data_IF_790115837321
#
_entry.id   IF_790115837321
#
_cell.length_a   1.000
_cell.length_b   1.000
_cell.length_c   1.000
_cell.angle_alpha   90.00
_cell.angle_beta   90.00
_cell.angle_gamma   90.00
#
_symmetry.space_group_name_H-M   'P 1'
#
loop_
_entity.id
_entity.type
_entity.pdbx_description
1 polymer ?
#
# COMPACT_ATOMS: atom_id res chain seq x y z
N UNK A 1 -23.37 -11.49 15.94
CA UNK A 1 -22.70 -11.09 15.26
C UNK A 1 -21.36 -11.47 15.23
N UNK A 2 -20.32 -11.99 14.68
CA UNK A 2 -19.30 -11.88 14.32
C UNK A 2 -18.57 -10.96 13.64
N UNK A 3 -17.29 -10.34 14.49
CA UNK A 3 -16.48 -9.52 14.03
C UNK A 3 -15.29 -9.83 13.33
N UNK A 4 -14.94 -9.67 12.34
CA UNK A 4 -13.28 -10.29 11.86
C UNK A 4 -12.79 -8.93 12.39
N UNK A 5 -11.24 -9.53 12.92
CA UNK A 5 -9.98 -8.37 13.11
C UNK A 5 -9.72 -8.13 11.62
N UNK A 6 -9.87 -6.95 11.98
CA UNK A 6 -9.53 -5.98 10.34
C UNK A 6 -7.54 -6.35 10.13
N UNK A 7 -7.25 -6.56 10.85
CA UNK A 7 -5.57 -6.48 11.18
C UNK A 7 -4.86 -8.19 10.66
N UNK A 8 -6.13 -9.20 10.05
CA UNK A 8 -6.13 -10.52 9.89
C UNK A 8 -5.69 -10.20 8.21
N UNK A 9 -4.82 -10.94 7.26
CA UNK A 9 -4.51 -10.77 6.22
C UNK A 9 -5.46 -10.59 5.00
N UNK A 10 -6.58 -11.57 5.21
CA UNK A 10 -8.01 -11.15 4.53
C UNK A 10 -8.37 -10.46 4.69
N UNK A 11 -8.92 -9.86 6.07
CA UNK A 11 -10.18 -8.96 6.19
C UNK A 11 -9.00 -7.19 5.92
N UNK A 12 -7.49 -7.54 6.15
CA UNK A 12 -7.21 -6.28 5.80
C UNK A 12 -7.24 -6.02 4.08
N UNK A 13 -6.97 -6.94 3.61
CA UNK A 13 -7.35 -7.02 1.76
C UNK A 13 -8.54 -6.56 1.64
N UNK A 14 -10.10 -6.79 2.08
CA UNK A 14 -11.15 -6.63 1.69
C UNK A 14 -11.06 -4.99 2.20
N UNK A 15 -10.86 -4.58 3.74
CA UNK A 15 -10.51 -3.28 3.86
C UNK A 15 -10.39 -2.50 2.73
N UNK A 16 -9.04 -2.78 2.31
CA UNK A 16 -7.80 -1.72 1.40
C UNK A 16 -8.19 -1.62 0.41
N UNK A 17 -9.12 -2.88 -0.21
CA UNK A 17 -10.12 -3.21 -1.70
C UNK A 17 -11.53 -1.89 -1.92
N UNK A 18 -11.57 -1.81 -0.59
CA UNK A 18 -12.73 -0.57 -0.45
C UNK A 18 -12.38 0.74 -0.71
N UNK A 19 -12.24 1.15 -1.39
CA UNK A 19 -11.92 2.56 -1.95
C UNK A 19 -12.12 3.58 -0.93
N UNK A 20 -13.17 3.89 -0.43
CA UNK A 20 -14.00 4.67 1.07
C UNK A 20 -12.67 4.07 1.74
N UNK A 21 -12.36 3.00 2.56
CA UNK A 21 -11.65 2.90 3.47
C UNK A 21 -10.60 2.61 3.07
N UNK A 22 -10.04 2.63 2.15
CA UNK A 22 -8.18 2.32 2.12
C UNK A 22 -8.11 3.92 2.03
N UNK A 23 -8.72 4.85 1.35
CA UNK A 23 -8.76 6.35 1.77
C UNK A 23 -8.45 7.11 2.82
N UNK A 24 -9.67 6.67 3.76
CA UNK A 24 -9.35 7.10 5.60
C UNK A 24 -7.91 6.54 6.00
N UNK A 25 -7.55 5.15 6.00
CA UNK A 25 -6.94 4.24 6.35
C UNK A 25 -5.30 4.75 6.05
N UNK A 26 -4.95 4.81 4.75
CA UNK A 26 -3.93 6.05 4.13
C UNK A 26 -4.04 7.74 4.46
N UNK A 27 -5.16 7.80 4.59
CA UNK A 27 -5.09 9.43 5.10
C UNK A 27 -4.82 9.50 6.39
N UNK A 28 -5.12 8.47 7.31
CA UNK A 28 -4.54 8.68 8.77
C UNK A 28 -3.23 8.06 8.95
N UNK A 29 -2.79 7.14 8.18
CA UNK A 29 -0.86 6.84 8.01
C UNK A 29 -0.37 7.93 7.70
N UNK A 30 -0.65 8.45 6.64
CA UNK A 30 0.04 9.87 6.09
C UNK A 30 0.15 11.00 6.61
N UNK A 31 -0.90 11.49 7.64
CA UNK A 31 -1.35 12.61 8.07
C UNK A 31 -1.40 13.65 7.41
N UNK A 32 -2.02 12.91 5.91
CA UNK A 32 -2.85 13.72 4.67
C UNK A 32 -4.18 13.60 4.21
N UNK A 33 -4.58 14.93 3.53
CA UNK A 33 -5.97 14.38 2.58
C UNK A 33 -5.30 13.37 1.76
N UNK A 34 -5.98 12.49 1.36
CA UNK A 34 -6.23 11.42 -0.08
C UNK A 34 -7.59 12.00 -0.80
N UNK A 35 -7.36 12.41 -1.77
CA UNK A 35 -8.05 13.16 -2.28
C UNK A 35 -8.74 11.99 -3.29
N UNK A 36 -7.65 11.46 -4.23
CA UNK A 36 -7.71 10.30 -5.00
C UNK A 36 -6.58 9.05 -4.86
N UNK A 37 -7.51 8.13 -5.24
CA UNK A 37 -6.69 6.82 -5.27
C UNK A 37 -7.18 5.34 -5.74
N UNK A 38 -6.20 5.36 -6.98
CA UNK A 38 -5.99 4.11 -7.48
C UNK A 38 -5.42 3.07 -6.86
N UNK A 39 -5.98 2.08 -7.09
CA UNK A 39 -5.53 0.50 -6.92
C UNK A 39 -4.75 0.31 -8.24
N UNK A 40 -3.50 -0.29 -8.35
CA UNK A 40 -2.83 -0.26 -9.11
C UNK A 40 -2.40 -1.80 -9.49
N UNK A 41 -1.83 -2.83 -8.19
CA UNK A 41 -1.89 -3.94 -8.10
C UNK A 41 -1.49 -4.29 -6.90
N UNK A 42 -2.11 -5.90 -6.78
CA UNK A 42 -1.88 -6.18 -5.20
C UNK A 42 -1.38 -7.83 -5.18
N UNK A 43 -0.35 -7.66 -5.44
CA UNK A 43 0.69 -8.38 -5.30
C UNK A 43 1.03 -9.19 -3.82
N UNK A 44 0.24 -10.48 -3.77
CA UNK A 44 0.51 -11.36 -2.98
C UNK A 44 1.62 -12.48 -2.62
N UNK A 45 2.11 -12.41 -1.45
CA UNK A 45 3.13 -13.24 -0.85
C UNK A 45 3.90 -14.57 -1.03
N UNK A 46 5.15 -13.53 -0.80
CA UNK A 46 6.42 -14.51 -0.96
C UNK A 46 6.19 -15.42 0.10
N UNK A 47 6.20 -16.96 0.16
CA UNK A 47 6.12 -17.13 1.26
C UNK A 47 7.80 -17.99 1.30
N UNK A 48 8.55 -17.38 1.99
CA UNK A 48 9.35 -18.41 2.36
C UNK A 48 9.44 -19.25 3.23
N UNK A 49 9.58 -20.30 1.81
CA UNK A 49 9.42 -21.84 2.21
C UNK A 49 10.56 -22.35 3.35
N UNK A 50 11.48 -21.59 3.79
CA UNK A 50 12.09 -22.03 4.79
C UNK A 50 11.67 -21.34 5.91
N UNK A 51 10.65 -20.60 6.26
CA UNK A 51 10.70 -19.39 7.68
C UNK A 51 8.69 -19.41 7.50
N UNK A 52 8.48 -19.68 6.67
CA UNK A 52 6.39 -19.57 6.87
C UNK A 52 5.87 -18.33 7.15
N UNK A 53 6.91 -17.30 6.45
CA UNK A 53 6.67 -16.18 6.43
C UNK A 53 5.17 -15.49 4.98
N UNK A 54 4.67 -15.08 5.65
CA UNK A 54 3.97 -14.00 5.09
C UNK A 54 3.53 -12.65 4.84
N UNK A 55 4.59 -11.93 3.62
CA UNK A 55 4.59 -10.64 3.05
C UNK A 55 3.44 -10.56 2.50
N UNK A 56 2.95 -9.21 3.08
CA UNK A 56 1.50 -8.81 2.08
C UNK A 56 1.74 -7.31 1.34
N UNK A 57 1.39 -7.13 0.27
CA UNK A 57 1.75 -5.80 -0.29
C UNK A 57 0.87 -5.41 -1.47
N UNK A 58 0.30 -4.06 -1.06
CA UNK A 58 -0.10 -3.55 -1.85
C UNK A 58 0.33 -1.97 -2.74
N UNK A 59 -0.14 -1.80 -3.93
CA UNK A 59 0.46 -0.66 -4.34
C UNK A 59 -0.61 0.22 -4.93
N UNK A 60 -0.87 1.82 -4.50
CA UNK A 60 -1.32 2.42 -4.95
C UNK A 60 -1.07 3.86 -5.37
N UNK A 61 -1.91 4.37 -6.25
CA UNK A 61 -1.41 5.95 -6.93
C UNK A 61 -2.24 6.63 -6.24
N UNK A 62 -1.92 7.53 -5.68
CA UNK A 62 -2.16 8.83 -4.70
C UNK A 62 -2.64 10.00 -5.18
N UNK A 63 -3.85 11.05 -5.36
CA UNK A 63 -3.84 12.24 -5.23
C UNK A 63 -3.58 12.92 -3.90
N UNK A 64 -3.03 13.54 -3.35
CA UNK A 64 -2.74 14.25 -2.02
C UNK A 64 -2.80 15.61 -2.13
N UNK A 65 -2.88 16.22 -0.47
CA UNK A 65 -2.97 17.47 -0.38
C UNK A 65 -1.52 17.36 0.54
N UNK A 66 -1.12 18.40 1.02
CA UNK A 66 0.31 18.01 1.74
C UNK A 66 -0.49 19.42 2.62
N UNK A 67 0.40 19.76 3.77
CA UNK A 67 0.02 20.49 4.79
C UNK A 67 0.01 21.78 4.12
N UNK A 68 0.85 22.10 3.28
CA UNK A 68 0.83 23.95 2.49
C UNK A 68 -0.06 23.70 1.38
N UNK A 69 -1.63 22.49 0.97
CA UNK A 69 -2.31 22.91 0.63
C UNK A 69 -2.39 22.49 -1.08
N UNK A 70 -0.85 22.32 -1.60
CA UNK A 70 -0.56 21.90 -2.77
C UNK A 70 -1.16 19.92 -2.85
N UNK A 71 -1.40 20.17 -4.23
CA UNK A 71 -1.99 18.74 -4.74
C UNK A 71 -0.39 17.93 -4.97
N UNK A 72 -0.51 16.93 -4.80
CA UNK A 72 1.17 15.46 -5.12
C UNK A 72 0.30 14.46 -5.64
N UNK A 73 0.55 14.24 -6.71
CA UNK A 73 0.43 12.46 -7.39
C UNK A 73 1.84 11.53 -6.93
N UNK A 74 1.19 10.89 -5.83
CA UNK A 74 2.49 9.85 -5.53
C UNK A 74 1.75 8.42 -5.56
N UNK A 75 2.99 7.79 -5.44
CA UNK A 75 2.93 6.01 -5.70
C UNK A 75 3.30 5.91 -4.22
N UNK A 76 2.57 4.86 -3.57
CA UNK A 76 2.49 4.42 -2.37
C UNK A 76 2.60 2.95 -2.47
N UNK A 77 3.33 2.23 -2.02
CA UNK A 77 3.39 1.22 -1.40
C UNK A 77 3.62 0.70 0.40
N UNK A 78 1.96 -0.40 0.94
CA UNK A 78 2.01 -0.44 2.11
C UNK A 78 2.33 -2.11 2.49
N UNK A 79 3.32 -2.12 2.84
CA UNK A 79 4.00 -3.67 3.35
C UNK A 79 3.25 -3.82 4.46
N UNK A 80 2.98 -5.23 4.65
CA UNK A 80 2.47 -6.09 6.30
C UNK A 80 3.69 -7.02 6.33
N UNK A 81 4.42 -7.11 7.23
CA UNK A 81 5.44 -8.30 7.55
C UNK A 81 5.76 -8.28 8.70
N UNK A 82 6.05 -10.03 9.48
CA UNK A 82 6.45 -10.12 10.48
C UNK A 82 7.80 -9.62 10.96
N UNK A 83 8.77 -8.90 10.10
CA UNK A 83 10.11 -8.98 9.94
C UNK A 83 10.44 -7.75 9.57
N UNK A 84 11.05 -6.87 9.58
CA UNK A 84 11.96 -5.73 8.88
C UNK A 84 11.97 -6.22 7.21
N UNK A 85 11.47 -4.61 6.76
CA UNK A 85 11.30 -5.39 5.00
C UNK A 85 12.91 -3.98 4.81
N UNK A 86 12.73 -4.65 3.05
CA UNK A 86 14.04 -3.51 2.63
C UNK A 86 13.54 -2.57 1.95
N UNK A 87 13.45 -1.33 1.78
CA UNK A 87 12.81 0.05 0.84
C UNK A 87 13.44 0.11 -0.48
N UNK A 88 14.43 -0.94 -0.86
CA UNK A 88 15.41 -1.19 -2.05
C UNK A 88 14.16 -1.79 -3.60
N UNK A 89 13.46 -2.53 -2.49
CA UNK A 89 12.52 -3.15 -3.86
C UNK A 89 11.59 -1.68 -4.58
N UNK A 90 11.17 -1.36 -3.81
CA UNK A 90 10.03 0.09 -3.96
C UNK A 90 11.25 1.12 -4.48
N UNK A 91 12.41 1.24 -4.48
CA UNK A 91 13.18 2.28 -5.10
C UNK A 91 13.21 1.58 -6.32
N UNK A 92 13.65 -0.03 -6.46
CA UNK A 92 14.15 -0.61 -7.88
C UNK A 92 12.87 -0.83 -8.90
N UNK A 93 11.46 -0.74 -8.25
CA UNK A 93 10.11 -0.73 -8.93
C UNK A 93 10.03 0.66 -9.66
N UNK A 94 10.16 1.73 -9.22
CA UNK A 94 10.61 2.88 -9.62
C UNK A 94 11.39 3.28 -10.80
N UNK A 95 12.74 3.03 -10.24
CA UNK A 95 13.36 3.24 -11.32
C UNK A 95 13.29 2.44 -12.85
N UNK A 96 12.75 1.24 -12.88
CA UNK A 96 12.27 -0.09 -13.77
C UNK A 96 11.27 1.12 -14.62
N UNK A 97 10.41 1.59 -13.65
CA UNK A 97 9.28 2.07 -14.45
C UNK A 97 9.36 3.60 -14.74
N UNK A 98 10.19 3.96 -14.73
CA UNK A 98 10.33 5.58 -15.44
C UNK A 98 11.57 4.91 -16.19
N UNK A 99 12.61 4.34 -16.17
CA UNK A 99 13.67 3.72 -17.47
C UNK A 99 12.97 2.97 -18.37
N UNK A 100 11.53 2.41 -18.24
CA UNK A 100 10.60 2.14 -19.47
C UNK A 100 9.64 3.12 -20.10
N UNK A 101 9.83 4.08 -19.47
CA UNK A 101 9.03 5.58 -20.32
C UNK A 101 10.19 6.47 -21.26
N UNK A 102 11.29 6.66 -21.00
CA UNK A 102 11.83 6.74 -22.70
C UNK A 102 12.32 6.01 -23.31
#
# INVERSE_FOLDING_TARGET
MQIVNPLYDHAFKYLMQNNRMAKKVLSTLLECEVLDLVIEQQEIVAVDEGRGLKLYRLDFSALLVNEQGEKQKVLIELQKSKLPTNVLRFRSYLGENYAKRE
#
